data_IF_068727603210
#
_entry.id   IF_068727603210
#
_cell.length_a   1.000
_cell.length_b   1.000
_cell.length_c   1.000
_cell.angle_alpha   90.00
_cell.angle_beta   90.00
_cell.angle_gamma   90.00
#
_symmetry.space_group_name_H-M   'P 1'
#
loop_
_entity.id
_entity.type
_entity.pdbx_description
1 polymer ?
#
# COMPACT_ATOMS: atom_id res chain seq x y z
N UNK A 1 23.93 -69.27 12.60
CA UNK A 1 24.11 -68.06 12.63
C UNK A 1 22.15 -67.42 12.98
N UNK A 2 22.35 -66.89 14.41
CA UNK A 2 22.69 -65.67 15.17
C UNK A 2 22.04 -64.45 14.01
N UNK A 3 20.64 -64.23 14.63
CA UNK A 3 20.74 -62.48 14.93
C UNK A 3 19.14 -62.90 16.23
N UNK A 4 19.02 -62.19 17.42
CA UNK A 4 18.78 -61.04 18.06
C UNK A 4 17.82 -60.20 17.93
N UNK A 5 16.82 -59.99 18.66
CA UNK A 5 16.48 -58.66 19.82
C UNK A 5 15.61 -57.98 18.83
N UNK A 6 14.70 -58.45 20.09
CA UNK A 6 14.21 -56.87 21.30
C UNK A 6 13.85 -55.15 20.62
N UNK A 7 12.25 -55.08 20.83
CA UNK A 7 12.32 -53.80 21.76
C UNK A 7 11.87 -52.75 20.53
N UNK A 8 10.42 -52.01 20.78
CA UNK A 8 10.45 -50.90 21.63
C UNK A 8 10.18 -49.94 19.86
N UNK A 9 8.60 -49.74 19.83
CA UNK A 9 8.26 -48.33 20.60
C UNK A 9 8.78 -47.04 20.29
N UNK A 10 8.34 -46.34 18.96
CA UNK A 10 8.60 -44.85 19.03
C UNK A 10 6.97 -44.07 18.13
N UNK A 11 6.01 -43.64 18.79
CA UNK A 11 5.14 -42.64 18.85
C UNK A 11 5.87 -41.53 17.81
N UNK A 12 6.20 -40.92 16.17
CA UNK A 12 6.68 -39.53 16.21
C UNK A 12 5.66 -39.03 15.50
N UNK A 13 5.26 -37.60 16.88
CA UNK A 13 4.74 -36.76 16.64
C UNK A 13 5.26 -36.03 15.93
N UNK A 14 5.24 -35.50 14.58
CA UNK A 14 5.65 -34.10 13.96
C UNK A 14 4.31 -33.74 13.81
N UNK A 15 3.92 -32.51 14.55
CA UNK A 15 4.68 -31.09 15.07
C UNK A 15 4.77 -30.43 13.75
N UNK A 16 3.68 -29.19 14.10
CA UNK A 16 3.87 -28.02 13.44
C UNK A 16 5.23 -27.64 13.17
N UNK A 17 5.43 -27.93 11.65
CA UNK A 17 6.45 -26.79 11.28
C UNK A 17 6.21 -25.35 10.86
N UNK A 18 6.03 -24.64 12.29
CA UNK A 18 6.06 -22.95 12.11
C UNK A 18 7.61 -22.93 11.71
N UNK A 19 7.09 -22.82 9.89
CA UNK A 19 8.01 -22.22 8.81
C UNK A 19 8.77 -21.03 9.73
N UNK A 20 9.52 -20.84 10.31
CA UNK A 20 10.58 -20.11 10.75
C UNK A 20 10.72 -19.00 9.86
N UNK A 21 10.66 -17.76 9.56
CA UNK A 21 10.65 -16.53 8.71
C UNK A 21 11.81 -16.40 8.03
N UNK A 22 11.67 -16.03 6.89
CA UNK A 22 12.82 -16.30 5.73
C UNK A 22 13.87 -15.40 6.34
N UNK A 23 15.03 -15.68 7.31
CA UNK A 23 16.13 -15.20 7.50
C UNK A 23 17.26 -14.86 5.99
N UNK A 24 16.44 -13.10 5.63
CA UNK A 24 17.00 -12.96 4.02
C UNK A 24 17.84 -11.97 4.62
N UNK A 25 19.16 -12.47 4.40
CA UNK A 25 20.27 -11.54 4.57
C UNK A 25 21.01 -10.57 3.65
N UNK A 26 19.97 -10.04 3.24
CA UNK A 26 20.66 -8.98 2.22
C UNK A 26 21.85 -8.38 2.37
N UNK A 27 22.51 -7.90 1.39
CA UNK A 27 23.62 -6.87 1.34
C UNK A 27 23.29 -5.57 1.14
N UNK A 28 22.88 -4.37 1.41
CA UNK A 28 23.19 -3.17 0.77
C UNK A 28 24.18 -2.89 0.02
N UNK A 29 23.76 -1.71 -1.04
CA UNK A 29 24.60 -1.36 -1.81
C UNK A 29 26.58 -0.60 -1.34
N UNK A 30 26.55 -0.75 -0.40
CA UNK A 30 27.91 -0.94 0.50
C UNK A 30 28.47 -1.96 1.06
N UNK A 31 27.99 -3.03 0.71
CA UNK A 31 28.28 -4.42 0.96
C UNK A 31 28.01 -5.12 2.64
N UNK A 32 27.48 -4.31 3.08
CA UNK A 32 26.79 -4.50 5.10
C UNK A 32 25.93 -5.28 4.77
N UNK A 33 25.45 -6.29 5.43
CA UNK A 33 24.35 -6.96 5.93
C UNK A 33 23.32 -6.15 6.68
N UNK A 34 22.45 -5.77 5.83
CA UNK A 34 21.35 -5.51 7.02
C UNK A 34 20.53 -6.48 7.12
N UNK A 35 19.80 -6.17 8.67
CA UNK A 35 18.62 -7.02 9.20
C UNK A 35 17.17 -6.76 8.48
N UNK A 36 16.48 -7.88 8.48
CA UNK A 36 14.67 -8.09 8.55
C UNK A 36 14.23 -6.65 8.78
N UNK A 37 14.48 -6.22 10.11
CA UNK A 37 14.04 -5.01 10.54
C UNK A 37 13.99 -3.67 9.49
N UNK A 38 15.45 -3.07 9.04
CA UNK A 38 16.08 -2.52 8.72
C UNK A 38 15.57 -2.56 7.13
N UNK A 39 15.92 -3.79 6.65
CA UNK A 39 15.09 -4.14 5.30
C UNK A 39 13.81 -3.98 5.01
N UNK A 40 12.80 -4.37 5.73
CA UNK A 40 11.52 -3.69 6.13
C UNK A 40 11.22 -2.37 6.34
N UNK A 41 12.21 -1.67 6.95
CA UNK A 41 12.09 0.26 7.22
C UNK A 41 12.34 0.37 6.04
N UNK A 42 13.45 0.22 5.05
CA UNK A 42 13.78 0.61 3.94
C UNK A 42 12.50 0.29 2.68
N UNK A 43 11.83 -1.14 2.73
CA UNK A 43 10.54 -1.33 1.81
C UNK A 43 9.18 -0.39 2.01
N UNK A 44 9.21 0.27 3.41
CA UNK A 44 8.18 1.12 3.73
C UNK A 44 8.52 2.54 4.06
N UNK A 45 9.99 2.87 3.54
CA UNK A 45 10.15 4.05 3.35
C UNK A 45 10.09 4.48 1.44
N UNK A 46 10.68 3.43 0.97
CA UNK A 46 9.86 3.24 -0.75
C UNK A 46 8.40 3.28 -0.91
N UNK A 47 7.60 2.53 0.12
CA UNK A 47 6.58 2.90 -0.48
C UNK A 47 5.56 3.92 0.31
N UNK A 48 5.72 4.82 1.71
CA UNK A 48 5.78 6.00 1.63
C UNK A 48 5.73 6.84 0.75
N UNK A 49 7.29 6.63 0.50
CA UNK A 49 7.42 7.63 -1.11
C UNK A 49 6.76 7.23 -2.04
N UNK A 50 6.69 6.41 -2.82
CA UNK A 50 5.81 6.23 -3.83
C UNK A 50 3.92 6.31 -3.43
N UNK A 51 3.61 6.13 -2.48
CA UNK A 51 2.50 6.71 -1.86
C UNK A 51 2.18 8.45 -1.97
N UNK A 52 3.30 9.04 -1.17
CA UNK A 52 3.38 10.51 -1.53
C UNK A 52 3.50 11.13 -3.40
N UNK A 53 4.30 10.42 -3.75
CA UNK A 53 4.32 10.89 -5.71
C UNK A 53 2.81 10.67 -5.68
N UNK A 54 2.31 9.65 -5.47
CA UNK A 54 0.93 9.18 -5.74
C UNK A 54 -0.30 10.30 -5.35
N UNK A 55 0.14 10.75 -4.59
CA UNK A 55 -0.68 12.33 -3.62
C UNK A 55 -0.65 12.92 -4.73
N UNK A 56 0.89 13.68 -5.06
CA UNK A 56 1.19 14.92 -5.51
C UNK A 56 0.59 14.60 -6.93
N UNK A 57 0.72 13.67 -7.81
CA UNK A 57 0.25 12.95 -9.44
C UNK A 57 -1.21 13.70 -9.06
N UNK A 58 -2.13 12.85 -8.17
CA UNK A 58 -3.79 12.88 -8.04
C UNK A 58 -3.86 15.00 -7.60
N UNK A 59 -3.23 15.64 -6.99
CA UNK A 59 -3.37 16.78 -6.74
C UNK A 59 -2.88 17.44 -7.99
N UNK A 60 -1.85 17.09 -8.86
CA UNK A 60 -1.92 17.77 -10.27
C UNK A 60 -2.57 17.26 -11.30
N UNK A 61 -3.66 15.90 -11.62
CA UNK A 61 -4.46 15.68 -12.24
C UNK A 61 -5.64 16.46 -11.38
N UNK A 62 -6.18 16.63 -10.71
CA UNK A 62 -7.36 16.84 -9.74
C UNK A 62 -7.27 18.73 -10.64
N UNK A 63 -6.01 19.47 -10.58
CA UNK A 63 -5.81 21.11 -11.00
C UNK A 63 -5.99 20.80 -12.36
N UNK A 64 -6.02 19.78 -13.47
CA UNK A 64 -6.11 19.37 -14.73
C UNK A 64 -7.51 19.52 -15.29
N UNK A 65 -7.71 18.12 -14.13
CA UNK A 65 -9.50 18.20 -14.34
C UNK A 65 -10.63 19.72 -14.20
N UNK A 66 -10.10 20.38 -13.15
CA UNK A 66 -10.72 21.86 -12.85
C UNK A 66 -10.53 22.74 -14.06
N UNK A 67 -8.83 22.75 -14.36
CA UNK A 67 -8.60 23.73 -15.82
C UNK A 67 -9.49 23.50 -16.85
N UNK A 68 -9.62 22.10 -17.24
CA UNK A 68 -10.28 21.70 -18.48
C UNK A 68 -11.86 21.67 -18.23
N UNK A 69 -12.50 21.65 -16.86
CA UNK A 69 -13.73 21.91 -16.74
C UNK A 69 -14.39 23.42 -17.14
N UNK A 70 -13.34 24.17 -16.15
CA UNK A 70 -13.40 26.08 -16.62
C UNK A 70 -13.14 26.22 -18.02
N UNK A 71 -12.15 25.99 -18.79
CA UNK A 71 -12.11 26.02 -20.46
C UNK A 71 -13.62 25.83 -21.36
N UNK A 72 -13.81 24.50 -20.93
CA UNK A 72 -15.27 23.73 -22.03
C UNK A 72 -16.59 24.60 -21.07
N UNK A 73 -16.73 25.27 -19.83
CA UNK A 73 -17.52 25.91 -19.53
C UNK A 73 -19.02 25.12 -18.75
N UNK A 74 -20.00 25.91 -18.68
CA UNK A 74 -21.35 25.27 -18.71
C UNK A 74 -21.48 24.39 -17.69
N UNK A 75 -22.10 22.61 -18.07
CA UNK A 75 -22.24 21.83 -17.55
C UNK A 75 -21.00 21.02 -16.66
N UNK A 76 -19.94 21.07 -17.54
CA UNK A 76 -18.77 20.70 -17.50
C UNK A 76 -18.26 20.90 -16.02
N UNK A 77 -18.48 22.62 -15.53
CA UNK A 77 -18.00 23.18 -14.51
C UNK A 77 -18.81 22.85 -13.43
N UNK A 78 -20.34 22.41 -13.74
CA UNK A 78 -21.48 22.43 -12.54
C UNK A 78 -20.67 20.47 -12.01
N UNK A 79 -20.50 19.63 -13.12
CA UNK A 79 -20.46 18.10 -12.64
C UNK A 79 -18.95 18.13 -11.73
N UNK A 80 -17.92 18.78 -12.23
CA UNK A 80 -16.60 19.22 -11.63
C UNK A 80 -16.87 19.97 -10.23
N UNK A 81 -17.61 20.78 -9.85
CA UNK A 81 -17.95 21.43 -8.68
C UNK A 81 -18.82 20.13 -7.78
N UNK A 82 -19.46 19.26 -8.35
CA UNK A 82 -20.48 18.41 -7.69
C UNK A 82 -19.51 17.43 -7.06
N UNK A 83 -17.92 17.00 -8.03
CA UNK A 83 -17.12 15.62 -8.01
C UNK A 83 -15.95 16.13 -6.51
N UNK A 84 -15.97 17.71 -6.49
CA UNK A 84 -14.78 17.82 -6.11
C UNK A 84 -14.93 17.98 -4.78
N UNK A 85 -15.82 17.98 -4.10
CA UNK A 85 -16.02 17.41 -2.47
C UNK A 85 -15.67 16.31 -2.23
N UNK A 86 -16.30 15.40 -2.85
CA UNK A 86 -15.88 13.72 -2.49
C UNK A 86 -14.44 13.63 -2.93
N UNK A 87 -13.85 14.32 -4.20
CA UNK A 87 -12.44 14.27 -4.35
C UNK A 87 -11.49 14.54 -3.12
N UNK A 88 -12.21 16.01 -2.37
CA UNK A 88 -11.50 16.43 -1.50
C UNK A 88 -11.12 15.13 -0.42
N UNK A 89 -12.68 14.78 -0.06
CA UNK A 89 -13.19 13.68 1.01
C UNK A 89 -11.93 12.61 0.98
N UNK A 90 -11.86 11.77 -0.32
CA UNK A 90 -10.90 10.95 -0.62
C UNK A 90 -9.43 11.58 -0.61
N UNK A 91 -9.47 12.27 -1.02
CA UNK A 91 -7.80 12.71 -0.46
C UNK A 91 -7.56 12.69 0.78
N UNK A 92 -8.44 13.45 1.40
CA UNK A 92 -8.19 13.45 3.18
C UNK A 92 -8.29 12.30 3.39
N UNK A 93 -8.66 11.19 3.48
CA UNK A 93 -8.81 10.07 4.00
C UNK A 93 -7.45 9.03 3.60
N UNK A 94 -7.26 8.98 2.64
CA UNK A 94 -5.90 8.46 1.60
C UNK A 94 -4.53 9.38 2.67
N UNK A 95 -4.59 10.57 2.40
CA UNK A 95 -3.43 11.50 3.91
C UNK A 95 -3.94 11.01 5.28
N UNK A 96 -4.85 10.86 5.35
CA UNK A 96 -4.85 10.03 7.05
C UNK A 96 -4.22 8.62 7.03
N UNK A 97 -4.57 7.81 6.35
CA UNK A 97 -4.17 6.38 6.01
C UNK A 97 -2.62 6.55 5.78
N UNK A 98 -2.02 7.27 5.35
CA UNK A 98 -0.97 7.17 4.74
C UNK A 98 0.23 7.88 6.07
N UNK A 99 -0.53 8.50 6.99
CA UNK A 99 -0.08 9.58 8.28
C UNK A 99 0.34 8.00 9.04
N UNK A 100 -1.01 7.29 9.11
CA UNK A 100 -1.05 5.99 10.22
C UNK A 100 0.20 4.97 9.57
N UNK A 101 0.14 4.27 8.47
CA UNK A 101 1.58 3.57 7.89
C UNK A 101 2.50 4.22 7.92
N UNK A 102 2.88 5.57 8.02
CA UNK A 102 4.27 6.65 8.30
C UNK A 102 4.65 6.49 9.76
N UNK A 103 3.22 6.05 10.31
CA UNK A 103 3.82 6.19 12.32
C UNK A 103 3.42 5.05 13.11
N UNK A 104 2.93 3.68 11.88
CA UNK A 104 3.12 2.82 12.62
C UNK A 104 3.80 1.59 13.19
N UNK A 105 3.42 0.79 14.15
CA UNK A 105 5.06 0.14 14.72
C UNK A 105 5.19 -1.51 13.37
N UNK A 106 5.97 -1.56 13.35
CA UNK A 106 6.85 -2.96 12.52
C UNK A 106 5.61 -3.97 12.44
N UNK A 107 5.22 -4.28 13.91
CA UNK A 107 3.72 -5.77 13.94
C UNK A 107 2.77 -4.71 13.00
N UNK A 108 2.17 -3.68 13.28
CA UNK A 108 0.94 -3.31 12.59
C UNK A 108 1.26 -2.77 10.91
N UNK A 109 2.78 -2.56 10.61
CA UNK A 109 3.10 -2.57 8.83
C UNK A 109 2.10 -3.12 7.65
N UNK A 110 2.35 -4.72 7.97
CA UNK A 110 1.39 -5.30 7.27
C UNK A 110 0.08 -4.64 6.64
N UNK A 111 -0.67 -4.31 8.35
CA UNK A 111 -2.02 -4.28 8.16
C UNK A 111 -2.34 -2.75 7.72
N UNK A 112 -1.53 -1.70 8.28
CA UNK A 112 -1.52 -0.22 7.53
C UNK A 112 -0.93 -0.32 6.20
N UNK A 113 -0.34 -0.78 5.44
CA UNK A 113 0.11 -0.61 4.05
C UNK A 113 -0.89 -1.02 3.12
N UNK A 114 -1.41 -2.19 3.72
CA UNK A 114 -2.52 -2.86 3.11
C UNK A 114 -4.05 -1.92 2.92
N UNK A 115 -4.09 -1.08 3.97
CA UNK A 115 -5.49 -0.32 3.96
C UNK A 115 -4.64 1.27 3.42
N UNK A 116 -3.29 1.82 3.06
CA UNK A 116 -3.12 2.89 2.61
C UNK A 116 -3.35 2.40 1.33
N UNK A 117 -3.17 1.46 0.56
CA UNK A 117 -2.91 0.93 -0.54
C UNK A 117 -4.34 0.79 -1.66
N UNK A 118 -5.61 0.63 -0.59
CA UNK A 118 -7.04 0.65 -0.85
C UNK A 118 -7.47 1.88 -0.57
N UNK A 119 -7.02 2.82 0.02
CA UNK A 119 -7.76 3.84 0.01
C UNK A 119 -6.89 4.94 -0.95
N UNK A 120 -5.64 4.38 -1.31
CA UNK A 120 -5.33 4.82 -2.99
C UNK A 120 -5.92 4.36 -3.77
N UNK A 121 -6.08 3.28 -4.03
CA UNK A 121 -7.37 2.65 -5.11
C UNK A 121 -8.45 3.31 -5.44
N UNK A 122 -8.94 3.32 -4.57
CA UNK A 122 -10.48 4.18 -4.43
C UNK A 122 -9.97 5.86 -4.85
N UNK A 123 -9.16 6.36 -4.09
CA UNK A 123 -8.57 7.99 -4.27
C UNK A 123 -8.70 7.73 -6.10
N UNK A 124 -7.98 7.22 -6.85
CA UNK A 124 -7.82 6.61 -8.15
C UNK A 124 -8.87 6.39 -8.58
N UNK A 125 -9.84 5.53 -8.57
CA UNK A 125 -10.96 5.04 -8.75
C UNK A 125 -12.07 6.66 -9.04
N UNK A 126 -12.36 7.00 -8.12
CA UNK A 126 -13.19 8.04 -7.91
C UNK A 126 -12.22 9.41 -9.06
N UNK A 127 -10.97 9.28 -8.89
CA UNK A 127 -10.70 10.45 -9.81
C UNK A 127 -10.88 10.18 -11.38
N UNK A 128 -10.24 8.87 -11.54
CA UNK A 128 -10.80 8.39 -13.26
C UNK A 128 -12.49 8.79 -13.41
N UNK A 129 -13.20 8.50 -12.32
CA UNK A 129 -14.84 8.06 -12.46
C UNK A 129 -14.78 9.99 -12.80
N UNK A 130 -14.27 10.78 -11.94
CA UNK A 130 -14.93 12.04 -12.21
C UNK A 130 -14.14 12.79 -13.54
N UNK A 131 -13.05 11.98 -14.10
CA UNK A 131 -12.71 12.30 -15.27
C UNK A 131 -13.43 12.53 -16.76
N UNK A 132 -14.20 11.03 -16.12
CA UNK A 132 -15.16 10.29 -17.13
C UNK A 132 -16.53 11.41 -17.09
N UNK A 133 -16.81 11.42 -16.18
CA UNK A 133 -17.97 12.39 -15.67
C UNK A 133 -18.14 13.78 -16.28
N UNK A 134 -17.09 14.64 -15.72
CA UNK A 134 -16.69 15.81 -16.20
C UNK A 134 -16.36 16.29 -17.73
N UNK A 135 -15.51 15.72 -18.40
CA UNK A 135 -14.67 15.93 -19.56
C UNK A 135 -15.87 15.21 -20.93
N UNK A 136 -17.02 13.61 -20.74
CA UNK A 136 -17.68 13.22 -21.23
C UNK A 136 -19.63 13.99 -21.15
N UNK A 137 -19.28 14.48 -20.57
CA UNK A 137 -20.87 15.68 -20.18
C UNK A 137 -20.90 16.11 -21.62
#
# INVERSE_FOLDING_TARGET
MRNQLLASLVLLSTAACSTTEPNVTIQDAQGNYITTSDYEAMQRTEFIDAMKMGLKDFDRRMTELRTRANELGGEHLSDFAECESELREARTNFESQLSIAENSMAGDWPEERSDTVKAYQELREDLDEAFEDVLDA
#
